data_IF_253512138299
#
_entry.id   IF_253512138299
#
_cell.length_a   1.000
_cell.length_b   1.000
_cell.length_c   1.000
_cell.angle_alpha   90.00
_cell.angle_beta   90.00
_cell.angle_gamma   90.00
#
_symmetry.space_group_name_H-M   'P 1'
#
loop_
_entity.id
_entity.type
_entity.pdbx_description
1 polymer ?
#
# COMPACT_ATOMS: atom_id res chain seq x y z
N UNK A 1 47.08 -28.57 -45.34
CA UNK A 1 46.02 -28.15 -45.33
C UNK A 1 44.88 -29.14 -44.60
N UNK A 2 44.24 -28.41 -43.68
CA UNK A 2 43.26 -27.27 -43.28
C UNK A 2 43.80 -28.00 -41.58
N UNK A 3 44.21 -27.00 -40.63
CA UNK A 3 43.47 -25.85 -40.09
C UNK A 3 42.67 -26.44 -39.02
N UNK A 4 42.79 -27.01 -37.73
CA UNK A 4 41.90 -27.38 -36.80
C UNK A 4 41.12 -25.84 -35.95
N UNK A 5 39.84 -25.62 -36.11
CA UNK A 5 39.24 -24.66 -35.34
C UNK A 5 39.21 -25.12 -33.98
N UNK A 6 39.59 -23.84 -33.34
CA UNK A 6 39.16 -23.80 -31.74
C UNK A 6 38.34 -23.30 -31.89
N UNK A 7 36.92 -23.45 -31.48
CA UNK A 7 35.38 -23.27 -30.96
C UNK A 7 35.12 -22.55 -29.54
N UNK A 8 35.74 -21.85 -29.09
CA UNK A 8 35.68 -20.97 -27.85
C UNK A 8 33.84 -20.78 -27.69
N UNK A 9 33.09 -21.37 -26.99
CA UNK A 9 31.85 -21.36 -27.00
C UNK A 9 31.99 -20.11 -25.51
N UNK A 10 31.54 -19.13 -25.90
CA UNK A 10 30.89 -17.76 -24.89
C UNK A 10 30.07 -18.18 -24.31
N UNK A 11 30.11 -18.28 -23.11
CA UNK A 11 28.88 -18.65 -22.27
C UNK A 11 28.54 -17.15 -22.42
N UNK A 12 27.34 -16.27 -22.68
CA UNK A 12 26.82 -15.52 -22.56
C UNK A 12 26.22 -15.24 -20.95
N UNK A 13 27.28 -14.19 -20.20
CA UNK A 13 26.63 -14.07 -18.41
C UNK A 13 25.49 -13.02 -18.69
N UNK A 14 23.80 -13.43 -19.02
CA UNK A 14 22.94 -12.94 -18.81
C UNK A 14 22.88 -12.44 -17.49
N UNK A 15 23.28 -10.89 -17.22
CA UNK A 15 23.12 -10.61 -16.07
C UNK A 15 21.28 -10.15 -15.89
N UNK A 16 21.06 -11.10 -14.96
CA UNK A 16 19.97 -10.93 -14.32
C UNK A 16 19.81 -9.36 -13.79
N UNK A 17 19.39 -8.22 -14.51
CA UNK A 17 18.94 -7.23 -13.97
C UNK A 17 18.07 -7.67 -13.12
N UNK A 18 18.05 -7.55 -11.91
CA UNK A 18 16.93 -7.49 -10.89
C UNK A 18 15.69 -6.64 -11.36
N UNK A 19 14.76 -7.22 -12.02
CA UNK A 19 13.51 -6.48 -12.14
C UNK A 19 13.25 -5.73 -11.15
N UNK A 20 13.51 -4.12 -10.91
CA UNK A 20 12.81 -3.41 -10.12
C UNK A 20 11.35 -3.32 -10.77
N UNK A 21 10.79 -4.10 -10.16
CA UNK A 21 9.12 -4.36 -10.07
C UNK A 21 8.82 -3.49 -9.14
N UNK A 22 8.20 -2.41 -9.78
CA UNK A 22 7.70 -1.28 -8.75
C UNK A 22 6.53 -2.08 -8.64
N UNK A 23 6.43 -2.33 -7.00
CA UNK A 23 5.94 -3.59 -6.42
C UNK A 23 4.72 -2.35 -5.99
N UNK A 24 3.76 -1.97 -6.49
CA UNK A 24 2.44 -1.72 -6.38
C UNK A 24 1.96 -2.95 -5.99
N UNK A 25 1.89 -3.55 -4.68
CA UNK A 25 1.27 -4.09 -3.65
C UNK A 25 0.18 -3.37 -3.88
N UNK A 26 -1.13 -4.25 -4.65
CA UNK A 26 -2.40 -3.83 -4.61
C UNK A 26 -2.87 -3.28 -3.48
N UNK A 27 -2.36 -3.60 -2.31
CA UNK A 27 -3.51 -3.64 -0.89
C UNK A 27 -3.05 -2.68 -0.27
N UNK A 28 -1.82 -2.06 -0.58
CA UNK A 28 -1.66 -0.42 0.01
C UNK A 28 -0.64 0.20 -0.59
N UNK A 29 -1.08 1.71 -0.26
CA UNK A 29 -0.10 2.58 -1.16
C UNK A 29 0.98 3.39 0.93
N UNK A 30 2.11 3.12 0.24
CA UNK A 30 3.19 3.97 1.23
C UNK A 30 3.40 5.20 1.35
N UNK A 31 2.86 6.11 2.32
CA UNK A 31 2.74 7.87 2.70
C UNK A 31 3.99 8.34 3.51
N UNK A 32 4.86 9.15 3.20
CA UNK A 32 5.53 9.79 4.25
C UNK A 32 4.99 11.39 3.72
N UNK A 33 5.27 12.23 4.43
CA UNK A 33 5.44 13.87 5.04
C UNK A 33 6.28 14.11 3.63
N UNK A 34 7.25 13.88 3.24
CA UNK A 34 8.42 14.45 2.31
C UNK A 34 7.60 14.06 0.81
N UNK A 35 7.12 13.38 0.73
CA UNK A 35 6.35 12.87 -0.78
C UNK A 35 4.83 13.12 -0.49
N UNK A 36 4.05 13.86 -0.25
CA UNK A 36 2.71 14.36 0.19
C UNK A 36 3.00 14.97 -0.54
N UNK A 37 3.38 16.40 0.00
CA UNK A 37 3.53 17.88 -0.53
C UNK A 37 3.68 17.77 -1.90
N UNK A 38 4.43 16.95 -2.45
CA UNK A 38 4.14 16.44 -3.67
C UNK A 38 3.22 16.16 -5.02
N UNK A 39 2.42 15.35 -4.13
CA UNK A 39 1.58 14.64 -4.83
C UNK A 39 -0.22 15.40 -4.09
N UNK A 40 -0.16 15.86 -3.14
CA UNK A 40 -1.57 16.06 -2.94
C UNK A 40 -1.27 17.52 -2.54
N UNK A 41 -3.00 18.11 -2.13
CA UNK A 41 -3.19 19.54 -1.91
C UNK A 41 -3.45 19.71 -0.27
N UNK A 42 -3.63 18.62 0.23
CA UNK A 42 -3.55 18.86 1.97
C UNK A 42 -2.08 18.64 2.61
N UNK A 43 -2.47 19.24 3.92
CA UNK A 43 -1.33 18.86 4.71
C UNK A 43 -1.11 17.35 5.16
N UNK A 44 0.28 16.30 5.35
CA UNK A 44 -0.04 15.56 5.57
C UNK A 44 -0.14 15.02 6.93
N UNK A 45 -1.69 14.35 6.86
CA UNK A 45 -2.26 14.01 7.82
C UNK A 45 -2.08 13.64 9.23
N UNK A 46 -0.72 12.64 8.78
CA UNK A 46 -0.43 10.98 9.85
C UNK A 46 0.88 11.80 10.71
N UNK A 47 1.07 11.74 12.33
CA UNK A 47 2.24 11.79 12.64
C UNK A 47 3.51 11.20 12.36
N UNK A 48 3.31 10.09 11.76
CA UNK A 48 4.63 8.62 11.05
C UNK A 48 4.39 8.38 9.84
N UNK A 49 5.12 8.03 9.01
CA UNK A 49 5.26 7.31 7.98
C UNK A 49 4.46 6.10 7.85
N UNK A 50 3.81 5.84 7.18
CA UNK A 50 3.02 4.11 7.46
C UNK A 50 2.26 4.06 5.62
N UNK A 51 1.44 2.94 5.60
CA UNK A 51 0.66 2.94 4.48
C UNK A 51 -0.90 3.00 5.04
N UNK A 52 -1.69 3.45 3.61
CA UNK A 52 -2.74 3.91 3.98
C UNK A 52 -3.39 2.32 2.95
N UNK A 53 -4.29 1.20 3.55
CA UNK A 53 -4.72 0.18 3.05
C UNK A 53 -6.30 0.34 3.01
N UNK A 54 -6.73 -0.44 1.60
CA UNK A 54 -8.28 -0.70 1.80
C UNK A 54 -8.40 -2.55 2.02
N UNK A 55 -9.52 -2.36 2.26
CA UNK A 55 -10.43 -4.00 2.39
C UNK A 55 -11.93 -3.89 2.13
N UNK A 56 -11.94 -4.47 1.26
CA UNK A 56 -13.85 -4.78 1.05
C UNK A 56 -14.50 -5.54 1.74
N UNK A 57 -15.61 -4.64 2.63
CA UNK A 57 -16.44 -5.34 3.28
C UNK A 57 -17.62 -5.22 2.53
N UNK A 58 -18.32 -6.59 2.36
CA UNK A 58 -19.75 -7.16 1.66
C UNK A 58 -20.89 -5.94 2.18
N UNK A 59 -21.35 -5.56 3.77
CA UNK A 59 -21.77 -5.35 4.19
C UNK A 59 -21.75 -3.56 4.35
N UNK A 60 -20.36 -3.34 4.33
CA UNK A 60 -19.81 -1.77 4.81
C UNK A 60 -19.30 -0.82 3.44
N UNK A 61 -18.76 -1.55 2.69
CA UNK A 61 -18.42 -0.90 1.55
C UNK A 61 -16.87 -0.94 1.78
N UNK A 62 -16.00 -0.01 1.35
CA UNK A 62 -14.90 -0.07 1.08
C UNK A 62 -14.33 0.61 2.48
N UNK A 63 -13.15 -0.06 3.39
CA UNK A 63 -12.97 0.26 4.69
C UNK A 63 -11.63 0.39 4.42
N UNK A 64 -10.91 1.87 4.56
CA UNK A 64 -9.53 2.15 4.33
C UNK A 64 -9.29 2.62 6.10
N UNK A 65 -8.06 2.23 5.74
CA UNK A 65 -7.15 2.15 7.47
C UNK A 65 -5.82 2.69 7.04
N UNK A 66 -5.50 3.51 8.08
CA UNK A 66 -4.01 3.79 8.44
C UNK A 66 -3.56 2.72 9.20
N UNK A 67 -1.97 2.52 9.12
CA UNK A 67 -1.18 1.80 9.36
C UNK A 67 0.59 2.06 9.66
N UNK A 68 1.01 2.57 10.76
CA UNK A 68 1.92 3.15 10.94
C UNK A 68 3.43 1.82 9.93
N UNK A 69 4.34 1.99 9.35
CA UNK A 69 5.80 1.20 9.65
C UNK A 69 5.58 0.27 10.25
N UNK A 70 5.92 -1.03 10.06
CA UNK A 70 6.14 -1.92 11.32
C UNK A 70 4.95 -2.03 11.99
N UNK A 71 3.78 -1.81 11.68
CA UNK A 71 2.98 -2.26 12.53
C UNK A 71 1.57 -2.86 11.46
N UNK A 72 2.15 -3.83 10.65
CA UNK A 72 0.84 -4.27 9.41
C UNK A 72 0.56 -5.74 9.13
N UNK A 73 1.07 -6.12 10.48
CA UNK A 73 0.89 -7.96 10.40
C UNK A 73 -0.33 -7.95 11.38
N UNK A 74 -1.21 -9.11 11.34
CA UNK A 74 -2.64 -9.21 11.49
C UNK A 74 -2.63 -9.25 12.68
N UNK A 75 -1.80 -8.84 13.85
CA UNK A 75 -2.40 -8.64 15.52
C UNK A 75 -2.58 -6.90 15.80
N UNK A 76 -2.37 -6.37 14.70
CA UNK A 76 -3.03 -5.03 14.64
C UNK A 76 -3.90 -4.14 14.09
N UNK A 77 -4.38 -3.50 14.22
CA UNK A 77 -5.71 -2.74 13.90
C UNK A 77 -5.31 -1.54 13.76
N UNK A 78 -5.55 -1.12 12.27
CA UNK A 78 -5.25 0.42 11.56
C UNK A 78 -6.20 1.19 12.32
N UNK A 79 -6.07 1.91 11.97
CA UNK A 79 -6.79 3.38 12.50
C UNK A 79 -7.97 3.48 11.09
N UNK A 80 -8.83 3.62 11.45
CA UNK A 80 -9.85 3.34 10.49
C UNK A 80 -10.18 5.07 10.11
N UNK A 81 -10.05 5.60 8.65
CA UNK A 81 -10.10 6.55 7.91
C UNK A 81 -11.59 7.07 7.46
N UNK A 82 -12.07 6.21 7.64
CA UNK A 82 -13.65 6.01 7.02
C UNK A 82 -14.94 5.59 7.65
N UNK A 83 -16.08 5.92 7.46
CA UNK A 83 -17.03 4.91 7.97
C UNK A 83 -17.30 3.52 8.09
N UNK A 84 -16.76 3.11 7.05
CA UNK A 84 -16.69 1.50 6.36
C UNK A 84 -15.76 0.59 7.68
N UNK A 85 -14.11 1.42 8.13
CA UNK A 85 -13.13 0.71 8.79
C UNK A 85 -13.95 1.05 9.95
N UNK A 86 -14.34 2.27 10.58
CA UNK A 86 -15.31 2.26 11.52
C UNK A 86 -15.99 1.20 12.50
N UNK A 87 -17.05 0.70 11.25
CA UNK A 87 -18.06 0.23 11.43
C UNK A 87 -17.61 -1.37 11.70
N UNK A 88 -16.78 -1.63 11.01
CA UNK A 88 -16.05 -2.66 10.80
C UNK A 88 -15.21 -3.40 12.22
N UNK A 89 -14.14 -2.11 12.45
CA UNK A 89 -13.63 -2.32 13.72
C UNK A 89 -14.75 -2.42 14.64
N UNK A 90 -15.89 -2.04 14.84
CA UNK A 90 -16.54 -1.95 15.73
C UNK A 90 -17.47 -2.62 16.02
N UNK A 91 -17.99 -3.89 14.57
CA UNK A 91 -18.94 -4.69 14.69
C UNK A 91 -17.64 -6.33 15.12
N UNK A 92 -16.60 -5.95 14.69
CA UNK A 92 -15.59 -7.14 15.11
C UNK A 92 -15.30 -7.00 16.74
N UNK A 93 -15.36 -5.94 17.51
CA UNK A 93 -15.71 -5.76 19.02
C UNK A 93 -13.66 -5.61 18.87
N UNK A 94 -13.45 -4.92 18.00
CA UNK A 94 -11.69 -4.84 18.02
C UNK A 94 -11.95 -3.07 18.23
N UNK A 95 -10.94 -2.89 18.83
CA UNK A 95 -10.44 -1.47 19.02
C UNK A 95 -8.52 -1.05 18.04
N UNK A 96 -8.79 0.00 17.52
CA UNK A 96 -7.59 0.60 16.80
C UNK A 96 -6.51 0.58 17.50
N UNK A 97 -5.30 -0.16 17.38
CA UNK A 97 -4.16 -0.55 18.26
C UNK A 97 -2.85 0.03 18.20
N UNK A 98 -3.09 -0.19 16.78
CA UNK A 98 -1.78 0.96 15.93
C UNK A 98 -1.16 2.33 17.03
N UNK A 99 -0.09 2.36 17.23
CA UNK A 99 0.55 4.19 17.63
C UNK A 99 0.73 5.28 16.50
N UNK A 100 0.71 6.45 17.09
CA UNK A 100 0.76 7.54 15.86
C UNK A 100 0.62 8.02 14.95
N UNK A 101 -0.97 7.42 14.47
CA UNK A 101 -1.82 7.74 14.02
C UNK A 101 -2.36 9.07 13.17
N UNK A 102 -2.94 10.15 13.63
CA UNK A 102 -3.67 10.62 12.78
C UNK A 102 -3.23 12.18 13.75
N UNK A 103 -2.60 13.44 13.18
CA UNK A 103 -2.46 15.04 13.86
C UNK A 103 -3.86 14.71 14.16
N UNK A 104 -3.63 15.81 15.58
CA UNK A 104 -5.07 16.53 16.19
C UNK A 104 -5.45 17.45 14.94
N UNK A 105 -6.93 17.29 14.32
CA UNK A 105 -7.69 18.40 13.93
C UNK A 105 -6.96 18.33 12.27
N UNK A 106 -6.15 17.11 12.17
CA UNK A 106 -5.84 16.67 10.66
C UNK A 106 -6.98 16.40 9.63
N UNK A 107 -7.30 17.03 8.20
CA UNK A 107 -7.87 16.63 7.38
C UNK A 107 -7.63 15.26 6.53
N UNK A 108 -8.59 14.21 6.32
CA UNK A 108 -8.45 13.95 6.56
C UNK A 108 -9.40 12.54 4.73
N UNK A 109 -9.62 14.02 4.21
CA UNK A 109 -9.84 13.79 2.66
C UNK A 109 -9.28 13.19 2.01
N UNK A 110 -8.53 13.29 1.50
CA UNK A 110 -7.45 13.33 0.50
C UNK A 110 -6.76 11.83 1.03
N UNK A 111 -6.61 11.63 2.38
CA UNK A 111 -6.31 10.20 3.05
C UNK A 111 -7.15 9.44 2.30
N UNK A 112 -8.50 9.37 2.53
CA UNK A 112 -9.37 8.13 2.24
C UNK A 112 -9.31 8.34 0.82
N UNK A 113 -9.34 9.68 0.16
CA UNK A 113 -9.75 9.44 -1.76
C UNK A 113 -8.22 8.53 -1.97
N UNK A 114 -7.52 8.63 -1.16
CA UNK A 114 -6.01 7.68 -1.56
C UNK A 114 -6.29 6.23 -1.56
N UNK A 115 -6.80 5.76 -0.30
CA UNK A 115 -7.44 5.05 0.20
C UNK A 115 -8.28 4.02 -0.69
N UNK A 116 -9.51 4.87 -1.41
CA UNK A 116 -10.64 4.56 -1.84
C UNK A 116 -9.72 3.62 -3.03
N UNK A 117 -8.81 4.88 -4.04
CA UNK A 117 -8.42 4.31 -5.12
C UNK A 117 -7.52 3.10 -4.99
N UNK A 118 -6.78 2.71 -4.20
CA UNK A 118 -6.28 1.67 -3.89
C UNK A 118 -7.55 -0.02 -3.90
N UNK A 119 -8.74 0.61 -3.12
CA UNK A 119 -9.67 -0.41 -3.40
C UNK A 119 -9.86 -0.61 -4.91
N UNK A 120 -10.33 0.30 -5.51
CA UNK A 120 -10.81 0.79 -7.28
C UNK A 120 -9.85 -0.51 -8.01
N UNK A 121 -8.81 0.02 -7.64
CA UNK A 121 -6.98 -0.58 -8.33
C UNK A 121 -7.33 -2.36 -7.69
N UNK A 122 -7.67 -2.63 -6.54
CA UNK A 122 -8.19 -3.80 -6.18
C UNK A 122 -8.70 -4.76 -7.15
N UNK A 123 -9.71 -4.16 -6.95
CA UNK A 123 -11.36 -4.49 -7.55
C UNK A 123 -10.96 -4.64 -9.22
N UNK A 124 -10.51 -3.71 -9.78
CA UNK A 124 -10.38 -3.96 -11.42
C UNK A 124 -9.07 -4.93 -12.05
N UNK A 125 -8.15 -5.55 -10.69
CA UNK A 125 -7.30 -6.21 -11.22
C UNK A 125 -8.06 -7.54 -10.68
N UNK A 126 -9.12 -8.37 -10.15
CA UNK A 126 -10.14 -9.06 -9.74
C UNK A 126 -11.01 -8.80 -10.90
N UNK A 127 -11.74 -8.33 -11.29
CA UNK A 127 -12.70 -8.20 -12.33
C UNK A 127 -12.20 -8.55 -14.06
N UNK A 128 -10.50 -7.98 -13.99
CA UNK A 128 -9.97 -8.17 -15.40
C UNK A 128 -9.32 -9.35 -15.37
N UNK A 129 -9.65 -10.74 -14.75
CA UNK A 129 -9.15 -11.91 -14.28
C UNK A 129 -10.21 -12.74 -15.37
#
# INVERSE_FOLDING_TARGET
MPRWLISLAALSIAACAPVQEDNHSSDFVTVNESDWYGKYYTAYPFTVSGEISCVIHPEYGPAIYFYPIGFTDESYVGTPLNKAAAEAVKHGGMTPNVPYSVKKGADLSEAREVGLRVCDEQMDKIEGM
#
